data_IF_829773490316
#
_entry.id   IF_829773490316
#
_cell.length_a   1.000
_cell.length_b   1.000
_cell.length_c   1.000
_cell.angle_alpha   90.00
_cell.angle_beta   90.00
_cell.angle_gamma   90.00
#
_symmetry.space_group_name_H-M   'P 1'
#
loop_
_entity.id
_entity.type
_entity.pdbx_description
1 polymer ?
#
# COMPACT_ATOMS: atom_id res chain seq x y z
N UNK A 1 -31.60 -45.10 -47.78
CA UNK A 1 -30.17 -45.30 -48.44
C UNK A 1 -28.94 -45.37 -47.13
N UNK A 2 -27.95 -45.85 -47.02
CA UNK A 2 -27.08 -46.12 -47.95
C UNK A 2 -25.94 -44.49 -48.03
N UNK A 3 -24.49 -44.93 -48.11
CA UNK A 3 -23.44 -45.33 -47.75
C UNK A 3 -22.90 -45.45 -46.62
N UNK A 4 -21.91 -46.18 -46.14
CA UNK A 4 -20.87 -46.88 -45.87
C UNK A 4 -19.71 -45.37 -45.80
N UNK A 5 -18.16 -45.75 -45.31
CA UNK A 5 -17.82 -46.48 -44.85
C UNK A 5 -16.93 -46.14 -43.26
N UNK A 6 -16.53 -47.11 -42.61
CA UNK A 6 -15.65 -48.09 -42.11
C UNK A 6 -14.26 -47.82 -42.84
N UNK A 7 -13.46 -47.91 -41.66
CA UNK A 7 -12.26 -48.93 -41.11
C UNK A 7 -11.35 -48.50 -40.24
N UNK A 8 -11.28 -48.70 -38.89
CA UNK A 8 -10.56 -50.06 -38.49
C UNK A 8 -8.90 -50.08 -39.10
N UNK A 9 -7.90 -50.65 -37.90
CA UNK A 9 -8.12 -51.11 -36.74
C UNK A 9 -6.31 -51.08 -36.22
N UNK A 10 -5.77 -50.88 -35.05
CA UNK A 10 -4.06 -51.09 -35.01
C UNK A 10 -3.45 -50.94 -33.36
N UNK A 11 -3.19 -51.83 -32.52
CA UNK A 11 -3.17 -51.48 -31.00
C UNK A 11 -1.35 -52.47 -31.02
N UNK A 12 -0.53 -51.94 -30.23
CA UNK A 12 -0.01 -51.92 -29.00
C UNK A 12 1.68 -52.97 -29.47
N UNK A 13 2.82 -53.30 -29.39
CA UNK A 13 3.07 -52.70 -27.38
C UNK A 13 4.37 -52.08 -27.97
N UNK A 14 5.18 -51.51 -26.56
CA UNK A 14 6.51 -51.81 -25.87
C UNK A 14 7.79 -52.39 -26.54
N UNK A 15 8.88 -51.31 -26.22
CA UNK A 15 10.19 -52.19 -25.61
C UNK A 15 10.97 -50.74 -24.82
N UNK A 16 11.89 -51.32 -24.44
CA UNK A 16 13.45 -50.78 -23.88
C UNK A 16 14.77 -51.11 -24.08
N UNK A 17 15.65 -50.58 -24.51
CA UNK A 17 17.08 -50.83 -23.94
C UNK A 17 17.98 -49.35 -23.48
N UNK A 18 19.08 -49.06 -22.83
CA UNK A 18 20.04 -50.36 -22.07
C UNK A 18 21.03 -50.26 -23.04
N UNK A 19 22.47 -49.96 -22.58
CA UNK A 19 23.22 -49.23 -21.61
C UNK A 19 24.32 -48.60 -22.10
N UNK A 20 25.94 -48.08 -21.34
CA UNK A 20 25.96 -48.77 -20.06
C UNK A 20 27.74 -47.20 -20.31
N UNK A 21 28.40 -47.45 -19.52
CA UNK A 21 30.24 -46.81 -19.41
C UNK A 21 30.63 -45.40 -19.95
N UNK A 22 31.41 -45.07 -19.11
CA UNK A 22 32.13 -45.15 -18.16
C UNK A 22 32.99 -43.74 -17.07
N UNK A 23 33.57 -44.02 -16.70
CA UNK A 23 34.91 -43.81 -15.86
C UNK A 23 36.04 -42.72 -16.47
N UNK A 24 36.81 -42.18 -15.60
CA UNK A 24 37.22 -42.82 -14.46
C UNK A 24 38.13 -41.36 -13.92
N UNK A 25 38.19 -41.30 -12.45
CA UNK A 25 39.20 -40.29 -11.75
C UNK A 25 40.96 -40.14 -11.93
N UNK A 26 41.22 -39.26 -10.96
CA UNK A 26 42.56 -38.64 -10.80
C UNK A 26 43.17 -36.79 -11.06
N UNK A 27 43.62 -36.45 -9.90
CA UNK A 27 44.16 -36.62 -9.11
C UNK A 27 44.10 -34.66 -8.03
N UNK A 28 44.58 -34.48 -6.97
CA UNK A 28 45.69 -34.73 -6.01
C UNK A 28 46.80 -33.60 -6.44
N UNK A 29 47.96 -32.90 -5.57
CA UNK A 29 47.22 -32.76 -3.93
C UNK A 29 48.31 -31.74 -3.27
N UNK A 30 47.95 -31.30 -2.79
CA UNK A 30 49.04 -30.04 -1.08
C UNK A 30 50.16 -29.54 -1.20
N UNK A 31 49.90 -28.33 -0.43
CA UNK A 31 50.71 -27.39 0.41
C UNK A 31 51.28 -26.57 0.28
N UNK A 32 51.74 -25.48 1.13
CA UNK A 32 52.83 -24.13 1.14
C UNK A 32 54.21 -24.28 2.12
N UNK A 33 54.81 -23.28 1.84
CA UNK A 33 55.25 -22.45 2.92
C UNK A 33 55.60 -21.17 3.12
N UNK A 34 56.10 -20.96 4.35
CA UNK A 34 55.91 -19.46 3.89
C UNK A 34 57.57 -18.61 5.08
N UNK A 35 57.93 -17.30 4.77
CA UNK A 35 58.92 -16.06 5.23
C UNK A 35 58.94 -14.84 4.89
N UNK A 36 58.42 -13.97 5.25
CA UNK A 36 59.47 -13.35 6.56
C UNK A 36 60.70 -12.57 5.39
N UNK A 37 61.10 -11.36 5.74
CA UNK A 37 61.46 -10.43 7.41
C UNK A 37 61.10 -8.72 6.61
N UNK A 38 61.18 -8.17 8.07
CA UNK A 38 61.09 -6.61 8.78
C UNK A 38 62.06 -5.87 8.39
N UNK A 39 62.27 -4.40 8.79
CA UNK A 39 61.77 -3.35 8.52
C UNK A 39 62.18 -1.76 8.82
N UNK A 40 61.36 -0.63 8.57
CA UNK A 40 62.28 0.70 9.44
C UNK A 40 61.10 1.60 8.89
N UNK A 41 60.69 2.66 9.62
CA UNK A 41 61.40 3.69 10.91
C UNK A 41 60.09 4.48 11.44
N UNK A 42 60.88 4.99 12.52
CA UNK A 42 59.66 5.80 13.45
C UNK A 42 59.63 7.00 13.72
N UNK A 43 58.83 8.08 13.87
CA UNK A 43 58.96 9.14 14.63
C UNK A 43 57.31 9.69 14.86
N UNK A 44 57.35 10.62 15.80
CA UNK A 44 56.55 11.29 16.40
C UNK A 44 56.90 12.75 17.85
N UNK A 45 56.18 13.97 18.53
CA UNK A 45 55.34 14.51 17.82
C UNK A 45 55.78 15.94 17.68
N UNK A 46 55.23 17.05 17.85
CA UNK A 46 55.27 18.21 18.65
C UNK A 46 54.58 18.89 18.34
N UNK A 47 53.84 19.92 19.67
CA UNK A 47 52.40 20.81 19.74
C UNK A 47 52.77 22.37 19.58
N UNK A 48 51.93 23.30 19.40
CA UNK A 48 51.84 24.48 19.98
C UNK A 48 50.11 24.86 19.77
N UNK A 49 49.83 25.64 20.64
CA UNK A 49 48.31 26.10 20.13
C UNK A 49 48.44 27.91 19.78
N UNK A 50 47.67 27.99 19.25
CA UNK A 50 46.57 28.56 19.31
C UNK A 50 44.80 28.85 19.11
N UNK A 51 43.58 29.48 19.49
CA UNK A 51 42.48 30.12 19.00
C UNK A 51 42.13 31.16 19.27
N UNK A 52 40.76 31.12 18.13
CA UNK A 52 39.13 30.92 18.95
C UNK A 52 38.02 30.60 18.32
N UNK A 53 37.18 30.89 19.09
CA UNK A 53 36.08 30.17 18.50
C UNK A 53 35.22 31.25 18.64
N UNK A 54 34.06 31.25 18.25
CA UNK A 54 32.61 30.11 17.69
C UNK A 54 32.11 30.09 16.07
N UNK A 55 31.65 29.45 15.48
CA UNK A 55 30.16 28.96 16.32
C UNK A 55 29.30 27.92 15.34
N UNK A 56 28.95 26.67 16.15
CA UNK A 56 27.85 25.96 14.97
C UNK A 56 27.42 25.15 15.79
N UNK A 57 26.22 24.98 16.83
CA UNK A 57 25.34 24.48 17.55
C UNK A 57 24.88 23.18 16.69
N UNK A 58 25.37 21.75 17.47
CA UNK A 58 24.93 20.93 17.28
C UNK A 58 23.05 20.68 17.61
N UNK A 59 22.46 19.84 16.66
CA UNK A 59 20.84 20.14 17.40
C UNK A 59 21.30 18.80 18.08
N UNK A 60 20.94 19.02 19.37
CA UNK A 60 20.72 17.78 20.52
C UNK A 60 20.26 16.68 20.24
N UNK A 61 20.20 15.24 19.82
CA UNK A 61 19.21 14.42 19.89
C UNK A 61 18.43 14.20 21.71
N UNK A 62 17.08 14.58 20.96
CA UNK A 62 16.49 14.50 22.44
C UNK A 62 15.92 12.94 22.43
N UNK A 63 16.77 12.52 23.61
CA UNK A 63 16.18 10.89 23.62
C UNK A 63 14.96 10.79 25.32
N UNK A 64 13.86 11.55 24.19
CA UNK A 64 12.67 10.91 25.63
C UNK A 64 11.85 10.57 25.07
N UNK A 65 11.51 9.05 24.99
CA UNK A 65 10.47 8.31 23.91
C UNK A 65 9.04 8.28 24.79
N UNK A 66 8.27 9.69 25.45
CA UNK A 66 7.32 9.69 25.26
C UNK A 66 6.21 10.25 23.97
N UNK A 67 5.62 9.00 23.85
CA UNK A 67 4.52 8.82 22.79
C UNK A 67 3.51 10.90 23.58
N UNK A 68 3.85 11.25 22.63
CA UNK A 68 2.68 12.54 22.53
C UNK A 68 1.72 12.02 21.81
N UNK A 69 0.68 12.70 22.42
CA UNK A 69 -1.23 12.06 21.71
C UNK A 69 -1.00 12.13 20.66
N UNK A 70 -1.99 11.24 19.90
CA UNK A 70 -2.34 11.79 17.97
C UNK A 70 -3.40 12.77 18.02
N UNK A 71 -2.39 14.11 17.98
CA UNK A 71 -3.09 15.10 17.83
C UNK A 71 -3.28 15.54 16.39
N UNK A 72 -4.57 15.38 15.93
CA UNK A 72 -5.75 15.61 14.62
C UNK A 72 -4.80 16.83 13.91
N UNK A 73 -5.25 15.94 12.83
CA UNK A 73 -4.28 17.44 11.99
C UNK A 73 -5.28 18.87 11.89
N UNK A 74 -4.51 20.05 11.87
CA UNK A 74 -4.79 20.84 12.28
C UNK A 74 -6.14 21.11 10.86
N UNK A 75 -7.19 21.25 11.11
CA UNK A 75 -8.36 21.82 10.15
C UNK A 75 -8.18 22.53 8.57
N UNK A 76 -7.10 23.61 8.94
CA UNK A 76 -6.61 24.84 8.24
C UNK A 76 -5.75 24.07 7.20
N UNK A 77 -5.06 22.97 7.90
CA UNK A 77 -4.05 21.79 7.02
C UNK A 77 -4.23 21.49 5.73
N UNK A 78 -3.11 21.99 4.50
CA UNK A 78 -3.55 21.83 3.03
C UNK A 78 -3.75 20.45 2.82
N UNK A 79 -4.80 20.26 1.75
CA UNK A 79 -5.20 19.13 1.31
C UNK A 79 -4.26 19.32 -0.44
N UNK A 80 -3.56 18.36 -0.69
CA UNK A 80 -3.15 18.09 -2.31
C UNK A 80 -3.84 16.52 -2.91
N UNK A 81 -4.48 16.89 -4.24
CA UNK A 81 -5.49 15.56 -5.03
C UNK A 81 -4.88 14.74 -4.91
N UNK A 82 -3.17 14.84 -5.49
CA UNK A 82 -2.75 13.52 -5.60
C UNK A 82 -1.33 12.98 -4.64
N UNK A 83 -1.48 13.29 -3.19
CA UNK A 83 -0.31 13.58 -2.89
C UNK A 83 -1.27 13.00 -0.88
N UNK A 84 -0.90 11.86 -0.23
CA UNK A 84 -1.48 11.50 1.21
C UNK A 84 -1.89 12.61 1.94
N UNK A 85 -3.03 12.35 2.41
CA UNK A 85 -3.77 13.45 3.50
C UNK A 85 -3.88 12.96 4.97
N UNK A 86 -3.98 11.37 4.85
CA UNK A 86 -3.37 11.03 6.05
C UNK A 86 -2.26 11.24 7.23
N UNK A 87 -1.86 11.51 8.35
CA UNK A 87 -0.83 10.92 8.82
C UNK A 87 -0.39 9.73 8.81
N UNK A 88 0.92 9.38 8.46
CA UNK A 88 1.43 8.36 8.39
C UNK A 88 2.08 7.89 9.34
N UNK A 89 2.55 6.43 10.07
CA UNK A 89 3.24 6.16 10.67
C UNK A 89 4.70 5.27 10.60
N UNK A 90 5.76 5.86 10.73
CA UNK A 90 6.93 4.93 11.35
C UNK A 90 6.70 3.61 11.82
N UNK A 91 7.90 2.42 11.14
CA UNK A 91 7.67 1.09 12.27
C UNK A 91 8.24 1.66 13.70
N UNK A 92 8.82 3.20 13.94
CA UNK A 92 9.38 3.36 15.31
C UNK A 92 8.95 4.47 16.06
N UNK A 93 7.88 4.25 15.52
CA UNK A 93 6.72 5.25 16.26
C UNK A 93 6.72 6.54 15.96
N UNK A 94 7.41 6.92 15.18
CA UNK A 94 7.37 8.74 14.45
C UNK A 94 6.32 8.90 12.98
N UNK A 95 5.56 10.35 13.63
CA UNK A 95 4.44 10.46 12.52
C UNK A 95 5.49 11.16 11.14
N UNK A 96 4.48 11.02 10.06
CA UNK A 96 5.05 11.77 8.47
C UNK A 96 3.78 12.67 7.73
N UNK A 97 3.74 13.68 7.86
CA UNK A 97 2.32 14.51 7.33
C UNK A 97 3.30 14.92 5.36
N UNK A 98 2.45 14.50 4.41
CA UNK A 98 2.71 15.59 3.61
C UNK A 98 3.02 16.98 3.37
N UNK A 99 1.74 17.37 4.14
CA UNK A 99 1.59 19.27 4.84
C UNK A 99 2.05 18.81 6.44
N UNK A 100 3.48 19.42 6.49
CA UNK A 100 3.22 19.55 7.77
C UNK A 100 2.91 21.70 8.22
N UNK A 101 2.16 21.47 9.88
CA UNK A 101 1.81 22.34 10.31
C UNK A 101 2.48 23.92 10.28
N UNK A 102 3.28 23.79 9.55
CA UNK A 102 4.09 24.63 9.45
C UNK A 102 4.90 25.59 7.91
N UNK A 103 4.45 24.84 6.71
CA UNK A 103 5.01 24.97 5.68
C UNK A 103 3.59 26.23 5.27
N UNK A 104 3.11 27.02 5.77
CA UNK A 104 3.03 28.68 5.32
C UNK A 104 4.19 29.52 5.37
N UNK A 105 4.85 29.28 5.65
CA UNK A 105 6.67 30.17 5.70
C UNK A 105 7.21 29.74 4.18
N UNK A 106 6.96 28.86 3.66
CA UNK A 106 7.38 28.36 2.28
C UNK A 106 6.31 28.88 1.27
N UNK A 107 6.23 29.94 0.94
CA UNK A 107 5.45 29.81 -0.60
C UNK A 107 5.74 29.12 -1.66
N UNK A 108 4.46 29.00 -2.49
CA UNK A 108 4.86 27.83 -3.55
C UNK A 108 5.90 27.51 -4.10
N UNK A 109 5.97 28.80 -4.49
CA UNK A 109 7.60 29.08 -5.50
C UNK A 109 9.10 28.00 -5.12
N UNK A 110 9.11 27.86 -4.18
CA UNK A 110 10.13 27.33 -2.47
C UNK A 110 9.73 25.65 -2.16
N UNK A 111 8.50 25.36 -2.26
CA UNK A 111 8.33 23.70 -2.21
C UNK A 111 8.58 23.13 -3.53
N UNK A 112 7.81 23.89 -4.43
CA UNK A 112 7.28 23.14 -5.54
C UNK A 112 5.94 22.17 -5.49
N UNK A 113 5.33 22.70 -4.72
CA UNK A 113 3.88 21.84 -4.51
C UNK A 113 2.63 22.89 -5.46
N UNK A 114 1.87 22.75 -5.68
CA UNK A 114 0.14 23.18 -5.83
C UNK A 114 -0.01 24.14 -4.95
N UNK A 115 -0.58 25.21 -5.60
CA UNK A 115 -1.62 25.75 -4.18
C UNK A 115 -3.01 24.27 -3.66
N UNK A 116 -2.77 24.49 -2.89
CA UNK A 116 -3.92 23.45 -2.20
C UNK A 116 -5.37 23.80 -2.58
N UNK A 117 -6.06 22.80 -3.05
CA UNK A 117 -7.71 23.45 -3.66
C UNK A 117 -8.26 23.59 -2.10
N UNK A 118 -8.15 22.76 -1.36
CA UNK A 118 -9.25 22.60 -0.11
C UNK A 118 -8.25 22.63 1.19
N UNK A 119 -8.38 22.62 2.73
CA UNK A 119 -8.25 22.21 4.03
C UNK A 119 -8.46 21.25 3.95
N UNK A 120 -7.94 20.30 5.46
CA UNK A 120 -8.69 19.05 6.05
C UNK A 120 -10.01 19.46 6.71
N UNK A 121 -10.08 20.88 6.75
CA UNK A 121 -11.90 21.24 7.42
C UNK A 121 -12.67 21.04 5.99
N UNK A 122 -12.45 21.74 5.01
CA UNK A 122 -13.37 21.80 3.95
C UNK A 122 -13.74 21.13 2.93
N UNK A 123 -12.52 20.13 2.43
CA UNK A 123 -12.52 19.18 1.55
C UNK A 123 -13.92 18.43 1.07
N UNK A 124 -14.60 17.81 2.09
CA UNK A 124 -15.62 16.83 1.68
C UNK A 124 -16.89 18.20 1.42
N UNK A 125 -16.97 19.27 1.74
CA UNK A 125 -17.81 19.91 1.40
C UNK A 125 -17.74 20.56 0.17
N UNK A 126 -16.21 21.29 -0.40
CA UNK A 126 -16.17 21.55 -1.76
C UNK A 126 -16.02 20.52 -2.68
N UNK A 127 -15.68 19.25 -2.27
CA UNK A 127 -15.70 17.85 -2.96
C UNK A 127 -17.00 17.66 -3.46
N UNK A 128 -17.92 17.48 -2.22
CA UNK A 128 -19.41 17.17 -2.47
C UNK A 128 -20.37 18.32 -3.17
N UNK A 129 -20.24 19.70 -3.08
CA UNK A 129 -20.52 21.00 -3.86
C UNK A 129 -20.12 20.87 -5.44
N UNK A 130 -19.05 20.38 -5.68
CA UNK A 130 -18.85 20.16 -7.06
C UNK A 130 -19.21 19.07 -7.46
N UNK A 131 -19.43 17.85 -6.86
CA UNK A 131 -19.76 16.51 -7.54
C UNK A 131 -21.48 16.98 -7.88
N UNK A 132 -21.98 17.70 -6.76
CA UNK A 132 -23.30 18.17 -7.44
C UNK A 132 -23.41 19.57 -8.43
N UNK A 133 -22.66 20.05 -8.60
CA UNK A 133 -22.73 21.27 -9.82
C UNK A 133 -22.13 20.35 -10.72
N UNK A 134 -21.22 19.40 -10.89
CA UNK A 134 -20.69 18.91 -12.13
C UNK A 134 -22.22 17.32 -13.14
N UNK A 135 -22.90 17.35 -11.72
CA UNK A 135 -23.75 16.58 -11.97
C UNK A 135 -25.24 16.15 -10.80
N UNK A 136 -26.09 17.19 -11.09
CA UNK A 136 -27.33 17.36 -9.95
C UNK A 136 -27.77 16.09 -9.17
N UNK A 137 -27.49 14.93 -10.17
CA UNK A 137 -28.34 13.66 -9.41
C UNK A 137 -27.57 13.01 -8.75
N UNK A 138 -26.28 13.61 -8.24
CA UNK A 138 -25.38 12.96 -7.29
C UNK A 138 -26.25 13.63 -5.83
N UNK A 139 -26.59 14.77 -5.98
CA UNK A 139 -27.28 15.71 -4.67
C UNK A 139 -28.00 14.27 -3.74
N UNK A 140 -28.99 13.57 -4.06
CA UNK A 140 -29.43 12.59 -3.27
C UNK A 140 -29.03 11.78 -2.85
N UNK A 141 -28.11 10.94 -3.55
CA UNK A 141 -26.90 9.54 -2.98
C UNK A 141 -25.53 10.35 -1.93
N UNK A 142 -25.62 11.85 -2.11
CA UNK A 142 -24.73 12.52 -0.98
C UNK A 142 -25.32 12.97 0.12
N UNK A 143 -26.83 13.35 0.02
CA UNK A 143 -27.21 13.38 1.24
C UNK A 143 -28.11 12.21 2.11
N UNK A 144 -27.90 11.00 1.53
CA UNK A 144 -28.48 9.94 2.16
C UNK A 144 -27.48 8.75 2.60
N UNK A 145 -25.88 9.51 2.14
CA UNK A 145 -24.59 8.48 2.26
C UNK A 145 -23.50 9.89 2.64
N UNK A 146 -23.07 10.35 3.82
CA UNK A 146 -22.64 11.08 4.12
C UNK A 146 -20.93 10.40 4.45
N UNK A 147 -19.87 10.91 3.39
CA UNK A 147 -18.93 10.31 3.50
C UNK A 147 -17.79 10.41 4.33
N UNK A 148 -17.54 9.27 5.80
CA UNK A 148 -16.50 9.68 6.66
C UNK A 148 -15.41 9.63 6.41
N UNK A 149 -14.87 8.72 5.43
CA UNK A 149 -13.20 8.93 4.60
C UNK A 149 -12.78 9.94 4.52
N UNK A 150 -13.20 10.94 4.23
CA UNK A 150 -12.76 12.44 3.32
C UNK A 150 -13.49 13.44 4.78
N UNK A 151 -14.03 13.09 5.73
CA UNK A 151 -14.05 14.16 6.78
C UNK A 151 -13.42 14.59 7.54
N UNK A 152 -13.41 15.65 8.13
CA UNK A 152 -12.02 15.42 9.16
C UNK A 152 -11.58 14.91 9.65
N UNK A 153 -12.55 13.98 10.66
CA UNK A 153 -11.91 12.47 11.37
C UNK A 153 -11.49 11.44 10.36
N UNK A 154 -11.95 11.35 9.42
CA UNK A 154 -11.39 10.57 8.37
C UNK A 154 -10.02 10.26 8.19
N UNK A 155 -9.88 11.98 7.84
CA UNK A 155 -8.58 12.53 7.28
C UNK A 155 -7.59 12.60 7.92
N UNK A 156 -8.09 12.23 10.03
CA UNK A 156 -7.37 12.65 11.17
C UNK A 156 -6.85 10.99 11.27
N UNK A 157 -7.05 9.73 11.00
CA UNK A 157 -6.45 8.99 10.94
C UNK A 157 -5.62 8.37 10.73
N UNK A 158 -4.49 8.01 11.96
CA UNK A 158 -2.95 7.77 11.65
C UNK A 158 -3.19 6.11 11.26
N UNK A 159 -1.99 6.18 9.82
CA UNK A 159 -2.14 5.25 9.42
C UNK A 159 -0.68 4.64 8.86
N UNK A 160 -0.41 3.48 9.73
CA UNK A 160 0.95 2.42 9.40
C UNK A 160 0.62 1.82 8.26
N UNK A 161 1.58 2.30 7.13
CA UNK A 161 1.29 2.20 5.75
C UNK A 161 1.98 0.61 5.59
N UNK A 162 2.35 -0.13 6.89
CA UNK A 162 2.96 -1.62 6.52
C UNK A 162 1.51 -2.60 7.20
N UNK A 163 1.05 -1.84 8.22
CA UNK A 163 0.08 -2.60 9.17
C UNK A 163 -1.25 -2.91 8.17
N UNK A 164 -1.47 -1.49 7.40
CA UNK A 164 -2.34 -1.56 6.26
C UNK A 164 -2.35 -2.41 5.10
N UNK A 165 -1.12 -2.46 4.09
CA UNK A 165 -0.52 -3.04 3.52
C UNK A 165 -0.75 -4.57 3.33
N UNK A 166 -0.33 -5.34 4.79
CA UNK A 166 -0.41 -6.45 5.30
C UNK A 166 -1.80 -7.25 5.45
N UNK A 167 -2.22 -5.82 6.02
CA UNK A 167 -3.98 -6.49 6.26
C UNK A 167 -4.56 -6.59 5.23
N UNK A 168 -4.20 -5.67 3.88
CA UNK A 168 -4.64 -5.74 2.67
C UNK A 168 -4.40 -6.90 2.02
N UNK A 169 -3.09 -7.72 2.19
CA UNK A 169 -2.58 -8.78 1.47
C UNK A 169 -3.39 -10.13 2.06
N UNK A 170 -3.79 -10.25 3.67
CA UNK A 170 -4.34 -11.06 4.74
C UNK A 170 -5.86 -11.08 4.14
N UNK A 171 -7.00 -9.75 3.52
CA UNK A 171 -7.78 -10.40 3.64
C UNK A 171 -8.42 -10.36 2.13
N UNK A 172 -7.57 -10.94 1.37
CA UNK A 172 -7.36 -11.17 -0.32
C UNK A 172 -8.24 -12.70 -0.17
N UNK A 173 -9.31 -12.76 -0.86
CA UNK A 173 -10.08 -14.21 -1.38
C UNK A 173 -10.31 -14.38 -0.02
N UNK A 174 -10.78 -13.75 0.97
CA UNK A 174 -11.55 -14.50 1.91
C UNK A 174 -12.38 -13.77 2.59
N UNK A 175 -13.44 -14.05 3.36
CA UNK A 175 -14.46 -13.46 4.08
C UNK A 175 -13.36 -12.54 5.37
N UNK A 176 -14.16 -10.88 5.30
CA UNK A 176 -13.83 -9.96 6.80
C UNK A 176 -13.76 -10.95 8.10
N UNK A 177 -14.50 -11.93 8.17
CA UNK A 177 -14.63 -12.79 9.76
C UNK A 177 -13.29 -13.59 9.61
N UNK A 178 -12.96 -14.16 8.06
CA UNK A 178 -11.78 -14.80 8.19
C UNK A 178 -10.23 -13.97 8.05
N UNK A 179 -10.40 -12.97 7.95
CA UNK A 179 -9.62 -12.24 7.82
C UNK A 179 -9.37 -11.37 8.68
N UNK A 180 -10.44 -11.43 9.82
CA UNK A 180 -9.65 -10.78 11.17
C UNK A 180 -9.18 -12.06 12.18
N UNK A 181 -10.03 -13.24 11.96
CA UNK A 181 -9.13 -14.45 12.54
C UNK A 181 -7.87 -14.98 12.36
N UNK A 182 -7.38 -14.42 10.75
CA UNK A 182 -6.14 -14.71 10.47
C UNK A 182 -4.88 -13.25 11.06
N UNK A 183 -5.65 -12.28 10.84
CA UNK A 183 -5.04 -11.29 11.77
C UNK A 183 -4.49 -11.38 13.24
N UNK A 184 -5.55 -11.56 13.70
CA UNK A 184 -5.05 -11.47 15.16
C UNK A 184 -4.36 -13.04 15.53
N UNK A 185 -4.42 -13.97 14.89
CA UNK A 185 -3.10 -15.25 14.74
C UNK A 185 -2.18 -14.65 14.56
N UNK A 186 -2.09 -13.94 13.26
CA UNK A 186 -0.95 -13.44 12.92
C UNK A 186 0.22 -12.47 13.63
N UNK A 187 -0.88 -11.43 14.40
CA UNK A 187 -0.16 -10.76 15.81
C UNK A 187 -0.19 -11.59 16.43
N UNK A 188 -0.43 -12.72 17.22
CA UNK A 188 -0.10 -13.54 18.12
C UNK A 188 1.56 -14.22 17.69
N UNK A 189 1.51 -14.21 16.45
CA UNK A 189 2.97 -14.59 16.41
C UNK A 189 4.22 -13.67 16.96
N UNK A 190 3.55 -12.77 17.42
CA UNK A 190 4.73 -11.75 17.74
C UNK A 190 4.73 -11.25 19.12
N UNK A 191 3.67 -11.69 20.19
CA UNK A 191 4.22 -11.39 21.41
C UNK A 191 3.99 -9.67 21.43
N UNK A 192 2.90 -8.94 21.03
CA UNK A 192 2.80 -7.81 21.69
C UNK A 192 2.41 -7.34 22.20
N UNK A 193 2.64 -6.63 23.49
CA UNK A 193 2.21 -5.92 24.77
C UNK A 193 0.88 -5.35 24.40
N UNK A 194 0.00 -5.46 24.94
CA UNK A 194 -1.35 -4.87 24.79
C UNK A 194 -1.19 -3.24 25.40
N UNK A 195 -1.14 -2.83 24.79
CA UNK A 195 -0.85 -1.44 24.78
C UNK A 195 -2.59 -0.53 24.94
N UNK A 196 -3.46 -0.58 25.94
CA UNK A 196 -4.50 0.29 26.43
C UNK A 196 -4.21 1.64 25.46
N UNK A 197 -4.38 2.80 25.18
CA UNK A 197 -4.07 3.86 24.80
C UNK A 197 -4.64 4.98 26.06
N UNK A 198 -4.56 5.59 26.52
CA UNK A 198 -5.40 6.92 27.43
C UNK A 198 -6.45 7.19 27.38
N UNK A 199 -7.13 7.22 26.02
CA UNK A 199 -8.42 7.23 25.71
C UNK A 199 -9.61 6.23 25.71
N UNK A 200 -8.61 4.89 26.12
CA UNK A 200 -9.69 3.81 26.31
C UNK A 200 -9.81 3.00 25.02
N UNK A 201 -9.20 3.48 23.47
CA UNK A 201 -8.84 3.17 22.86
C UNK A 201 -7.89 1.57 22.97
N UNK A 202 -8.13 0.76 22.07
CA UNK A 202 -6.71 -0.64 22.50
C UNK A 202 -6.24 0.18 20.69
N UNK A 203 -4.83 0.58 20.63
CA UNK A 203 -3.95 0.31 19.52
C UNK A 203 -3.65 -0.91 19.05
N UNK A 204 -4.07 -1.63 18.31
CA UNK A 204 -3.29 -2.76 17.39
C UNK A 204 -2.03 -2.91 17.07
N UNK A 205 -1.61 -2.74 18.23
CA UNK A 205 -0.09 -2.78 17.87
C UNK A 205 0.68 -3.75 16.68
N UNK A 206 1.45 -3.12 15.83
CA UNK A 206 1.35 -4.30 14.73
C UNK A 206 3.26 -4.57 14.82
N UNK A 207 3.02 -5.91 14.60
CA UNK A 207 4.58 -5.78 14.06
C UNK A 207 5.52 -5.51 13.25
N UNK A 208 7.12 -5.11 13.80
CA UNK A 208 7.71 -4.25 12.71
C UNK A 208 7.98 -5.13 11.77
N UNK A 209 8.56 -4.39 10.62
CA UNK A 209 9.14 -4.83 9.31
C UNK A 209 10.38 -5.70 9.87
N UNK A 210 11.35 -5.16 10.20
CA UNK A 210 12.42 -5.93 10.78
C UNK A 210 11.61 -7.70 11.46
N UNK A 211 10.25 -7.26 12.35
CA UNK A 211 10.44 -8.69 13.02
C UNK A 211 9.63 -9.58 12.02
N UNK A 212 8.81 -9.06 10.82
CA UNK A 212 7.78 -10.01 10.45
C UNK A 212 8.97 -11.07 9.01
N UNK A 213 9.99 -9.67 8.47
CA UNK A 213 10.88 -10.33 8.15
C UNK A 213 11.82 -11.62 8.25
N UNK A 214 12.36 -11.47 9.69
CA UNK A 214 13.20 -12.65 10.05
C UNK A 214 11.96 -13.33 10.90
N UNK A 215 10.98 -13.39 10.60
CA UNK A 215 10.08 -14.70 10.65
C UNK A 215 9.68 -15.89 9.80
N UNK A 216 10.02 -17.06 9.69
CA UNK A 216 9.99 -18.55 8.84
C UNK A 216 8.56 -18.63 8.20
N UNK A 217 8.41 -18.92 6.67
CA UNK A 217 7.34 -18.61 6.28
C UNK A 217 6.26 -19.96 6.42
N UNK A 218 6.95 -21.23 7.64
CA UNK A 218 6.09 -21.90 8.47
C UNK A 218 5.28 -21.47 9.73
N UNK A 219 6.15 -20.69 9.84
CA UNK A 219 5.67 -19.83 11.42
C UNK A 219 4.54 -18.93 10.58
N UNK A 220 4.74 -17.99 10.05
CA UNK A 220 4.17 -17.06 9.34
C UNK A 220 2.63 -17.89 8.63
N UNK A 221 2.84 -19.06 8.05
CA UNK A 221 1.61 -20.22 7.60
C UNK A 221 0.34 -20.51 9.04
N UNK A 222 1.44 -20.74 10.16
CA UNK A 222 0.73 -21.33 11.39
C UNK A 222 -0.72 -20.38 11.37
N UNK A 223 -0.74 -19.13 11.59
CA UNK A 223 -1.66 -17.84 11.59
C UNK A 223 -2.58 -18.48 10.63
N UNK A 224 -2.98 -19.37 9.31
CA UNK A 224 -3.87 -19.30 8.65
C UNK A 224 -3.70 -18.64 7.27
N UNK A 225 -2.11 -18.11 6.77
CA UNK A 225 -1.88 -17.81 5.85
C UNK A 225 -1.82 -18.78 4.65
N UNK A 226 -2.09 -18.86 3.40
CA UNK A 226 -1.23 -19.26 2.17
C UNK A 226 0.14 -19.34 2.19
N UNK A 227 0.67 -19.99 1.70
CA UNK A 227 2.10 -20.06 1.36
C UNK A 227 2.64 -19.15 0.39
N UNK A 228 1.82 -18.45 -0.36
CA UNK A 228 1.65 -17.58 -1.49
C UNK A 228 1.79 -16.05 -0.65
N UNK A 229 0.70 -16.31 0.82
CA UNK A 229 0.45 -14.68 1.37
C UNK A 229 1.56 -14.21 2.50
N UNK A 230 2.18 -15.76 3.04
CA UNK A 230 3.35 -15.75 3.85
C UNK A 230 4.30 -15.34 2.77
N UNK A 231 5.06 -15.56 1.85
CA UNK A 231 6.03 -14.84 1.30
C UNK A 231 5.66 -13.50 0.58
N UNK A 232 4.50 -13.44 0.44
CA UNK A 232 4.48 -11.48 -0.10
C UNK A 232 4.28 -10.95 1.04
N UNK A 233 3.55 -11.52 2.34
CA UNK A 233 4.13 -10.51 3.56
C UNK A 233 5.67 -10.32 4.22
N UNK A 234 6.17 -11.44 3.82
CA UNK A 234 7.75 -11.19 4.46
C UNK A 234 8.33 -10.43 3.03
N UNK A 235 8.20 -10.59 2.02
CA UNK A 235 9.16 -9.93 1.01
C UNK A 235 8.11 -8.30 0.86
N UNK A 236 7.01 -8.16 1.33
CA UNK A 236 6.82 -6.46 1.61
C UNK A 236 7.35 -5.92 3.18
N UNK A 237 7.96 -6.66 4.06
CA UNK A 237 8.59 -6.01 5.04
C UNK A 237 10.28 -6.16 4.57
N UNK A 238 10.80 -7.17 4.08
CA UNK A 238 11.96 -6.90 4.06
C UNK A 238 11.90 -5.25 2.68
N UNK A 239 11.09 -5.20 2.46
CA UNK A 239 11.13 -3.56 1.52
C UNK A 239 10.94 -2.60 2.40
N UNK A 240 10.12 -2.71 3.47
CA UNK A 240 9.96 -1.63 4.35
C UNK A 240 11.39 -1.73 5.41
N UNK A 241 11.72 -2.97 5.74
CA UNK A 241 13.01 -2.22 6.62
C UNK A 241 14.69 -2.51 5.70
N UNK A 242 14.76 -2.31 4.61
CA UNK A 242 15.83 -2.37 3.32
C UNK A 242 15.76 -0.86 3.02
N UNK A 243 14.22 -0.21 3.40
CA UNK A 243 14.23 1.12 3.16
C UNK A 243 13.51 1.28 1.37
N UNK A 244 13.17 0.57 0.98
CA UNK A 244 12.61 0.88 -0.71
C UNK A 244 11.19 1.45 -0.59
N UNK A 245 10.48 0.96 0.52
CA UNK A 245 9.23 1.30 1.19
C UNK A 245 9.69 2.05 2.38
N UNK A 246 8.36 3.08 2.32
CA UNK A 246 8.23 3.40 4.48
C UNK A 246 7.44 5.09 3.69
N UNK A 247 6.72 5.22 5.20
CA UNK A 247 5.75 6.65 5.55
C UNK A 247 6.39 7.65 4.91
N UNK A 248 8.09 8.09 4.65
CA UNK A 248 8.41 8.87 4.09
C UNK A 248 8.64 8.96 2.60
N UNK A 249 8.47 7.98 2.05
CA UNK A 249 8.50 7.46 0.40
C UNK A 249 6.92 7.88 0.12
N UNK A 250 6.22 6.90 0.30
CA UNK A 250 4.62 7.27 0.44
C UNK A 250 3.69 8.41 0.18
N UNK A 251 4.49 9.36 1.19
CA UNK A 251 4.21 10.77 1.78
C UNK A 251 4.68 11.54 0.21
N UNK A 252 6.17 11.09 0.17
CA UNK A 252 6.57 11.86 -1.35
C UNK A 252 5.99 11.70 -2.88
N UNK A 253 5.46 10.52 -3.00
CA UNK A 253 5.30 9.96 -4.00
C UNK A 253 4.06 10.60 -4.90
N UNK A 254 4.13 10.78 -6.16
CA UNK A 254 3.28 10.88 -7.05
C UNK A 254 2.37 9.80 -6.96
N UNK A 255 1.03 10.05 -7.95
CA UNK A 255 0.34 8.78 -8.21
C UNK A 255 1.05 7.70 -8.90
N UNK A 256 2.00 8.25 -10.59
CA UNK A 256 2.41 7.16 -10.74
C UNK A 256 3.51 6.62 -9.71
N UNK A 257 4.48 7.19 -9.05
CA UNK A 257 5.91 6.65 -8.48
C UNK A 257 5.08 5.09 -7.14
N UNK A 258 3.50 5.89 -6.43
CA UNK A 258 3.12 5.32 -5.62
C UNK A 258 2.82 3.63 -6.25
N UNK A 259 2.30 3.72 -7.64
CA UNK A 259 1.45 2.87 -8.07
C UNK A 259 3.02 1.78 -9.08
N UNK A 260 3.84 2.41 -9.37
CA UNK A 260 4.91 1.26 -9.71
C UNK A 260 5.16 1.17 -8.53
N UNK A 261 6.23 1.52 -7.62
CA UNK A 261 6.67 0.74 -6.05
C UNK A 261 5.85 -0.15 -5.67
N UNK A 262 4.14 0.12 -5.51
CA UNK A 262 3.55 -0.88 -4.85
C UNK A 262 3.11 -2.31 -5.84
N UNK A 263 3.29 -1.68 -7.16
CA UNK A 263 3.28 -3.41 -8.26
C UNK A 263 3.89 -4.16 -8.08
N UNK A 264 5.26 -3.28 -7.73
CA UNK A 264 6.53 -4.36 -7.59
C UNK A 264 6.25 -5.07 -6.22
N UNK A 265 5.53 -4.83 -5.55
CA UNK A 265 5.59 -6.17 -4.54
C UNK A 265 4.82 -6.90 -5.11
N UNK A 266 4.94 -7.89 -4.96
CA UNK A 266 4.58 -9.56 -5.25
C UNK A 266 3.14 -9.59 -4.39
N UNK A 267 2.16 -9.55 -4.91
CA UNK A 267 0.78 -9.96 -4.02
C UNK A 267 0.01 -8.45 -4.35
N UNK A 268 0.20 -7.34 -4.62
CA UNK A 268 -0.24 -6.34 -5.00
C UNK A 268 -0.89 -6.20 -6.12
N UNK A 269 -1.82 -5.89 -6.66
CA UNK A 269 -2.21 -5.47 -7.91
C UNK A 269 -2.93 -3.75 -8.02
N UNK A 270 -2.73 -3.48 -9.28
CA UNK A 270 -3.03 -1.65 -9.25
C UNK A 270 -4.59 -2.29 -9.19
N UNK A 271 -5.83 -2.55 -9.04
CA UNK A 271 -6.82 -2.39 -7.87
C UNK A 271 -6.15 -2.40 -6.91
N UNK A 272 -5.58 -2.91 -5.60
CA UNK A 272 -5.31 -3.16 -3.94
C UNK A 272 -4.49 -2.11 -4.01
N UNK A 273 -3.41 -1.36 -4.89
CA UNK A 273 -2.84 -0.29 -4.40
C UNK A 273 -3.32 1.15 -4.78
N UNK A 274 -5.01 1.05 -5.94
CA UNK A 274 -5.70 2.30 -5.77
C UNK A 274 -6.81 2.12 -4.68
N UNK A 275 -7.07 0.88 -3.93
CA UNK A 275 -7.58 1.08 -2.34
C UNK A 275 -6.86 1.63 -1.51
N UNK A 276 -5.41 1.22 -1.62
CA UNK A 276 -4.60 1.10 -0.77
C UNK A 276 -4.24 3.49 -0.69
N UNK A 277 -4.35 3.74 -1.92
CA UNK A 277 -4.40 5.53 -2.22
C UNK A 277 -5.45 5.75 -1.52
N UNK A 278 -6.74 5.58 -1.71
CA UNK A 278 -8.30 6.25 -0.98
C UNK A 278 -8.10 5.87 0.27
N UNK A 279 -8.42 4.52 0.73
CA UNK A 279 -8.65 4.52 1.83
C UNK A 279 -7.48 4.67 2.94
N UNK A 280 -6.39 3.82 3.29
CA UNK A 280 -5.51 4.39 3.89
C UNK A 280 -4.10 5.90 3.53
N UNK A 281 -4.44 6.46 2.19
CA UNK A 281 -3.21 7.10 1.81
C UNK A 281 -4.33 8.44 1.71
N UNK A 282 -5.77 8.19 1.81
CA UNK A 282 -6.89 9.47 1.39
C UNK A 282 -6.83 10.12 0.21
N UNK A 283 -5.98 9.60 -0.66
CA UNK A 283 -5.70 10.54 -2.25
C UNK A 283 -7.24 10.81 -2.89
N UNK A 284 -7.85 11.82 -2.85
CA UNK A 284 -9.26 12.09 -3.12
C UNK A 284 -9.92 12.15 -4.62
N UNK A 285 -8.52 12.06 -5.25
CA UNK A 285 -8.44 11.93 -7.06
C UNK A 285 -8.02 10.69 -8.07
N UNK A 286 -8.17 9.48 -7.27
CA UNK A 286 -8.05 8.41 -7.62
C UNK A 286 -9.21 7.91 -8.23
N UNK A 287 -9.26 6.65 -9.25
CA UNK A 287 -10.33 6.19 -9.95
C UNK A 287 -10.08 4.83 -10.34
N UNK A 288 -10.37 3.74 -9.74
CA UNK A 288 -10.01 2.28 -9.89
C UNK A 288 -11.58 1.42 -11.41
N UNK A 289 -10.89 1.63 -12.50
CA UNK A 289 -11.98 0.95 -13.57
C UNK A 289 -11.75 -0.37 -13.27
N UNK A 290 -10.46 -0.92 -12.38
CA UNK A 290 -10.87 -2.33 -12.09
C UNK A 290 -11.84 -3.13 -11.31
N UNK A 291 -12.46 -2.26 -10.43
CA UNK A 291 -13.49 -2.28 -9.58
C UNK A 291 -15.04 -3.07 -10.03
N UNK A 292 -15.17 -3.96 -9.50
CA UNK A 292 -16.22 -4.74 -10.09
C UNK A 292 -17.80 -3.78 -9.72
N UNK A 293 -17.63 -3.06 -8.24
CA UNK A 293 -18.71 -2.39 -7.86
C UNK A 293 -18.27 -1.26 -7.97
N UNK A 294 -17.27 -0.18 -9.14
CA UNK A 294 -17.54 1.20 -9.51
C UNK A 294 -17.99 0.50 -10.72
N UNK A 295 -17.61 -0.40 -11.70
CA UNK A 295 -18.35 -0.62 -13.11
C UNK A 295 -19.22 -0.93 -12.83
N UNK A 296 -20.17 -1.73 -11.90
CA UNK A 296 -21.52 -1.08 -11.52
C UNK A 296 -22.53 -0.46 -11.65
N UNK A 297 -21.53 1.05 -10.49
CA UNK A 297 -21.79 1.65 -10.48
C UNK A 297 -22.25 2.62 -11.44
N UNK A 298 -21.15 3.06 -12.29
CA UNK A 298 -20.90 3.70 -13.09
C UNK A 298 -21.95 3.35 -14.45
N UNK A 299 -22.43 2.21 -14.29
CA UNK A 299 -23.15 1.93 -15.17
C UNK A 299 -24.76 1.93 -14.92
N UNK A 300 -24.92 2.14 -13.88
CA UNK A 300 -26.34 2.47 -13.01
C UNK A 300 -26.94 3.57 -13.21
N UNK A 301 -25.15 4.63 -12.61
CA UNK A 301 -25.42 5.81 -12.35
C UNK A 301 -26.00 6.62 -14.50
N UNK A 302 -25.69 5.62 -15.37
CA UNK A 302 -25.78 6.26 -16.51
C UNK A 302 -27.24 5.29 -16.86
N UNK A 303 -27.50 5.09 -16.28
CA UNK A 303 -29.40 4.25 -16.26
C UNK A 303 -29.34 3.43 -17.25
N UNK A 304 -27.86 2.27 -16.96
CA UNK A 304 -27.61 0.94 -17.66
C UNK A 304 -28.43 -0.07 -16.54
N UNK A 305 -29.32 -0.88 -17.10
CA UNK A 305 -29.42 -2.16 -16.60
C UNK A 305 -28.25 -2.99 -16.29
N UNK A 306 -27.92 -2.83 -15.01
CA UNK A 306 -27.25 -3.73 -14.81
C UNK A 306 -27.38 -4.92 -14.93
N UNK A 307 -28.83 -5.45 -14.81
CA UNK A 307 -29.14 -7.17 -14.67
C UNK A 307 -28.65 -7.72 -15.99
N UNK A 308 -29.22 -6.88 -16.46
CA UNK A 308 -29.19 -7.35 -18.55
C UNK A 308 -27.67 -7.10 -19.16
N UNK A 309 -26.91 -6.38 -18.26
CA UNK A 309 -25.30 -6.12 -18.78
C UNK A 309 -24.32 -7.54 -17.96
N UNK A 310 -24.85 -8.31 -16.99
CA UNK A 310 -23.94 -9.63 -16.54
C UNK A 310 -24.11 -10.52 -17.01
N UNK A 311 -22.74 -10.46 -17.67
CA UNK A 311 -22.23 -11.97 -18.92
C UNK A 311 -22.00 -11.43 -19.76
N UNK A 312 -22.27 -10.04 -20.23
CA UNK A 312 -22.68 -9.41 -21.84
C UNK A 312 -20.90 -8.78 -21.90
N UNK A 313 -20.10 -8.21 -21.09
CA UNK A 313 -18.93 -8.25 -21.00
C UNK A 313 -17.79 -9.02 -21.07
N UNK A 314 -16.78 -9.60 -21.95
CA UNK A 314 -15.56 -10.03 -22.04
C UNK A 314 -14.87 -9.72 -21.40
N UNK A 315 -13.80 -10.39 -20.49
CA UNK A 315 -12.79 -10.02 -19.95
C UNK A 315 -13.08 -9.43 -18.62
N UNK A 316 -12.08 -7.94 -18.57
CA UNK A 316 -12.01 -7.79 -17.07
C UNK A 316 -12.99 -6.44 -17.22
N UNK A 317 -14.05 -6.35 -17.80
CA UNK A 317 -14.60 -4.87 -17.97
C UNK A 317 -16.45 -5.81 -18.36
N UNK A 318 -17.03 -5.66 -17.02
CA UNK A 318 -18.56 -6.58 -17.41
C UNK A 318 -19.89 -5.66 -17.17
N UNK A 319 -19.88 -4.49 -16.96
CA UNK A 319 -20.96 -3.46 -16.86
C UNK A 319 -21.05 -2.31 -17.65
N UNK A 320 -19.20 -1.70 -17.92
CA UNK A 320 -19.03 -0.69 -18.32
C UNK A 320 -17.60 -0.59 -18.86
N UNK A 321 -17.08 -0.03 -20.06
CA UNK A 321 -15.95 0.05 -20.64
C UNK A 321 -14.80 0.72 -20.35
N UNK A 322 -13.94 0.69 -19.99
CA UNK A 322 -12.88 1.27 -19.60
C UNK A 322 -12.74 2.98 -20.05
N UNK A 323 -12.92 3.12 -21.47
CA UNK A 323 -12.87 4.24 -22.00
C UNK A 323 -14.53 5.00 -21.27
N UNK A 324 -15.79 4.94 -21.57
CA UNK A 324 -16.56 5.10 -20.75
C UNK A 324 -16.59 5.39 -19.39
N UNK A 325 -15.69 4.60 -18.91
CA UNK A 325 -15.63 4.69 -17.26
C UNK A 325 -14.45 6.23 -17.47
N UNK A 326 -13.45 6.39 -17.38
CA UNK A 326 -12.35 7.33 -17.57
C UNK A 326 -13.47 8.68 -18.15
N UNK A 327 -13.86 8.72 -19.12
CA UNK A 327 -14.59 9.70 -19.40
C UNK A 327 -15.65 10.55 -18.91
N UNK A 328 -16.49 9.67 -18.01
CA UNK A 328 -17.54 9.61 -16.88
C UNK A 328 -16.88 10.42 -15.89
N UNK A 329 -15.43 9.48 -15.37
CA UNK A 329 -14.80 9.97 -13.88
C UNK A 329 -13.96 11.24 -14.00
N UNK A 330 -13.87 11.49 -15.63
CA UNK A 330 -12.51 12.99 -15.91
C UNK A 330 -13.40 13.80 -15.30
N UNK A 331 -14.83 13.98 -15.61
CA UNK A 331 -15.88 15.20 -15.10
C UNK A 331 -16.01 16.01 -13.51
N UNK A 332 -15.41 14.61 -12.75
CA UNK A 332 -15.33 14.82 -11.61
C UNK A 332 -13.95 15.07 -10.69
N UNK A 333 -12.90 15.10 -11.57
CA UNK A 333 -11.63 15.38 -11.53
C UNK A 333 -11.42 17.07 -10.55
N UNK A 334 -11.16 17.23 -9.64
CA UNK A 334 -9.79 16.63 -8.61
C UNK A 334 -10.67 16.25 -7.67
N UNK A 335 -11.99 15.09 -7.42
CA UNK A 335 -12.60 14.54 -6.41
C UNK A 335 -12.85 13.33 -7.35
N UNK A 336 -12.51 12.90 -7.82
CA UNK A 336 -12.70 11.09 -8.53
C UNK A 336 -12.78 9.81 -7.16
N UNK A 337 -12.15 10.01 -6.45
CA UNK A 337 -12.13 9.29 -5.43
C UNK A 337 -14.11 9.38 -4.26
N UNK A 338 -14.00 10.18 -4.16
CA UNK A 338 -14.96 10.76 -3.59
C UNK A 338 -16.40 10.35 -4.64
N UNK A 339 -16.41 10.35 -6.20
CA UNK A 339 -17.02 9.80 -6.89
C UNK A 339 -17.28 8.45 -6.86
N UNK A 340 -15.93 7.82 -6.90
CA UNK A 340 -15.77 6.83 -7.21
C UNK A 340 -16.74 6.11 -5.44
N UNK A 341 -16.56 6.41 -4.25
CA UNK A 341 -17.07 6.23 -3.23
C UNK A 341 -18.47 6.27 -3.15
N UNK A 342 -19.29 7.06 -4.19
CA UNK A 342 -21.05 7.02 -4.19
C UNK A 342 -21.06 6.32 -5.45
N UNK A 343 -20.42 6.09 -6.13
CA UNK A 343 -20.34 4.52 -6.96
C UNK A 343 -20.75 3.23 -6.09
N UNK A 344 -20.03 2.89 -5.47
CA UNK A 344 -20.22 2.10 -4.02
C UNK A 344 -21.27 1.99 -3.43
N UNK A 345 -21.95 3.17 -2.86
CA UNK A 345 -23.14 3.66 -2.15
C UNK A 345 -24.56 3.10 -3.45
N UNK A 346 -24.28 3.70 -4.70
CA UNK A 346 -25.62 3.49 -5.31
C UNK A 346 -26.09 1.94 -5.94
N UNK A 347 -24.81 1.20 -5.23
CA UNK A 347 -24.80 -0.57 -5.79
C UNK A 347 -24.60 -1.32 -4.50
N UNK A 348 -25.30 -0.54 -3.21
CA UNK A 348 -25.07 -1.49 -2.02
C UNK A 348 -23.74 -2.04 -1.48
N UNK A 349 -22.43 -1.84 -2.19
CA UNK A 349 -21.29 -2.16 -1.44
C UNK A 349 -20.85 -2.04 -0.33
N UNK A 350 -20.53 -3.27 0.35
CA UNK A 350 -19.63 -2.73 1.69
C UNK A 350 -18.31 -2.33 0.79
N UNK A 351 -17.97 -1.66 1.88
CA UNK A 351 -16.36 -1.25 1.42
C UNK A 351 -15.40 -1.04 2.57
N UNK A 352 -16.09 -1.31 4.31
CA UNK A 352 -14.96 -1.45 5.17
C UNK A 352 -14.31 -2.88 5.21
N UNK A 353 -14.29 -3.33 4.12
CA UNK A 353 -13.41 -4.55 3.71
C UNK A 353 -12.78 -4.34 2.69
N UNK A 354 -12.48 -3.09 2.31
CA UNK A 354 -11.54 -2.39 1.03
C UNK A 354 -10.41 -1.20 1.68
N UNK A 355 -10.37 -1.12 3.09
CA UNK A 355 -9.45 -0.42 4.09
C UNK A 355 -8.35 -1.51 4.63
#
# INVERSE_FOLDING_TARGET
MSLRRSVRIGSIPSQIPQTSSNARVHHSAVTKPRRAIKPKKTAKPKTSYWSPEPEATEPKLSTNPQLRPSTPPPLDRPVDPHRTNATLLTPHGSTVNAYPAHAEDASPTKTGLPRPLATTGTLLEQATAHLIATDPRLATVISQHPCPLFSPAGLAEEIDPFNSLTSSIIGQQVSGAAAKSIRNKFLALFDLPETIAPDGHRHDKFPTPDRVAKCDIPTLRSAGLSQRKAEYIQGLAEKFENGELGARMLARATDEELLEKLIAVRGLGKWSVEMFAVFALKRIDVFSTGDLGVQRGCASFMGRDVSKLKGKGGGKFKYMAEKDMLELAAKFSPYRSLFMWYMWRIENVDVAVLG
#
